data_IF_612700448832
#
_entry.id   IF_612700448832
#
_cell.length_a   1.000
_cell.length_b   1.000
_cell.length_c   1.000
_cell.angle_alpha   90.00
_cell.angle_beta   90.00
_cell.angle_gamma   90.00
#
_symmetry.space_group_name_H-M   'P 1'
#
loop_
_entity.id
_entity.type
_entity.pdbx_description
1 polymer ?
#
# COMPACT_ATOMS: atom_id res chain seq x y z
N UNK A 1 -35.19 16.96 32.70
CA UNK A 1 -34.63 15.42 32.21
C UNK A 1 -33.36 15.82 32.56
N UNK A 2 -32.87 14.26 33.88
CA UNK A 2 -32.10 14.42 34.34
C UNK A 2 -31.40 12.97 33.48
N UNK A 3 -30.21 13.14 33.13
CA UNK A 3 -29.52 11.84 32.63
C UNK A 3 -29.22 11.10 33.57
N UNK A 4 -29.61 9.78 33.63
CA UNK A 4 -29.34 8.86 35.00
C UNK A 4 -27.91 8.11 34.14
N UNK A 5 -26.80 8.12 35.22
CA UNK A 5 -25.78 7.24 34.82
C UNK A 5 -26.01 6.09 35.10
N UNK A 6 -26.24 5.21 34.05
CA UNK A 6 -26.08 3.26 34.43
C UNK A 6 -24.67 2.89 33.08
N UNK A 7 -24.44 2.83 34.16
CA UNK A 7 -23.36 1.76 33.67
C UNK A 7 -22.17 1.42 32.57
N UNK A 8 -21.71 1.87 32.44
CA UNK A 8 -20.04 1.41 31.97
C UNK A 8 -19.75 0.50 31.68
N UNK A 9 -20.76 -0.90 30.73
CA UNK A 9 -19.70 -1.89 29.71
C UNK A 9 -20.27 -1.41 28.33
N UNK A 10 -19.20 -0.55 27.97
CA UNK A 10 -19.14 -0.69 26.86
C UNK A 10 -18.32 -1.77 26.00
N UNK A 11 -19.15 -3.01 25.70
CA UNK A 11 -19.04 -3.71 25.05
C UNK A 11 -17.99 -3.51 23.91
N UNK A 12 -16.94 -3.03 23.96
CA UNK A 12 -15.69 -2.43 22.61
C UNK A 12 -16.30 -3.79 21.89
N UNK A 13 -16.72 -4.17 20.74
CA UNK A 13 -16.50 -5.03 19.63
C UNK A 13 -15.10 -4.50 19.23
N UNK A 14 -14.48 -5.80 19.87
CA UNK A 14 -12.94 -6.03 19.69
C UNK A 14 -13.38 -6.98 18.38
N UNK A 15 -13.07 -6.39 17.06
CA UNK A 15 -12.89 -7.36 15.99
C UNK A 15 -11.74 -8.25 16.51
N UNK A 16 -11.92 -9.30 15.86
CA UNK A 16 -11.71 -10.74 16.12
C UNK A 16 -10.45 -10.15 14.83
N UNK A 17 -9.09 -9.61 14.65
CA UNK A 17 -8.53 -9.41 13.95
C UNK A 17 -7.85 -11.19 14.10
N UNK A 18 -7.68 -11.90 13.24
CA UNK A 18 -7.24 -12.95 12.99
C UNK A 18 -5.83 -12.17 12.85
N UNK A 19 -4.99 -12.28 13.65
CA UNK A 19 -3.38 -11.89 12.84
C UNK A 19 -2.79 -12.41 11.74
N UNK A 20 -3.09 -11.78 10.34
CA UNK A 20 -2.67 -12.37 9.72
C UNK A 20 -1.27 -13.59 10.09
N UNK A 21 -1.77 -14.55 9.54
CA UNK A 21 -0.95 -15.86 9.81
C UNK A 21 0.46 -15.19 10.04
N UNK A 22 1.10 -15.72 11.02
CA UNK A 22 2.60 -15.39 11.85
C UNK A 22 3.38 -15.83 10.50
N UNK A 23 3.80 -15.46 9.46
CA UNK A 23 4.63 -15.84 8.18
C UNK A 23 5.35 -14.67 7.87
N UNK A 24 5.20 -13.71 8.44
CA UNK A 24 6.37 -12.28 7.97
C UNK A 24 7.37 -11.90 8.66
N UNK A 25 8.66 -12.08 8.59
CA UNK A 25 9.44 -11.37 8.80
C UNK A 25 9.47 -10.05 8.66
N UNK A 26 8.14 -9.18 9.03
CA UNK A 26 7.65 -7.85 8.47
C UNK A 26 7.35 -6.90 9.89
N UNK A 27 7.76 -5.95 9.50
CA UNK A 27 7.73 -5.41 10.95
C UNK A 27 6.31 -4.30 10.67
N UNK A 28 5.35 -3.75 12.01
CA UNK A 28 4.34 -2.78 12.30
C UNK A 28 4.71 -1.87 10.65
N UNK A 29 5.68 -0.87 11.17
CA UNK A 29 5.83 -0.01 10.12
C UNK A 29 5.71 -0.41 8.40
N UNK A 30 6.13 -1.70 8.01
CA UNK A 30 6.33 -2.36 7.04
C UNK A 30 5.37 -2.75 6.45
N UNK A 31 4.08 -3.64 7.41
CA UNK A 31 2.60 -3.23 7.09
C UNK A 31 1.89 -2.42 6.65
N UNK A 32 1.76 -1.02 7.50
CA UNK A 32 1.10 -0.14 7.21
C UNK A 32 1.87 0.25 6.05
N UNK A 33 3.26 0.41 5.76
CA UNK A 33 3.52 0.27 4.01
C UNK A 33 2.65 -0.37 3.11
N UNK A 34 2.79 -1.55 3.03
CA UNK A 34 1.75 -2.55 2.30
C UNK A 34 0.74 -2.12 2.15
N UNK A 35 -0.12 -1.78 3.11
CA UNK A 35 -1.42 -1.62 3.34
C UNK A 35 -1.59 0.22 2.53
N UNK A 36 -0.44 0.83 2.58
CA UNK A 36 -0.76 2.11 1.91
C UNK A 36 -0.57 1.34 0.56
N UNK A 37 0.26 0.79 0.20
CA UNK A 37 0.82 0.27 -1.37
C UNK A 37 -0.77 -0.01 -1.96
N UNK A 38 -0.96 -1.25 -1.42
CA UNK A 38 -2.48 -2.42 -1.55
C UNK A 38 -3.26 -1.12 -2.25
N UNK A 39 -3.78 -0.07 -1.69
CA UNK A 39 -4.92 0.79 -2.15
C UNK A 39 -4.12 2.38 -2.80
N UNK A 40 -2.85 1.38 -3.50
CA UNK A 40 -2.05 2.79 -4.22
C UNK A 40 -2.03 3.83 -3.77
N UNK A 41 -1.65 4.04 -2.43
CA UNK A 41 -0.93 5.17 -2.19
C UNK A 41 0.35 5.21 -1.87
N UNK A 42 1.17 5.89 -2.80
CA UNK A 42 2.59 6.45 -2.90
C UNK A 42 2.52 7.59 -2.73
N UNK A 43 3.74 8.59 -2.76
CA UNK A 43 3.93 9.69 -2.66
C UNK A 43 3.70 9.83 -4.26
N UNK A 44 4.83 9.42 -4.86
CA UNK A 44 4.52 9.71 -6.56
C UNK A 44 3.20 9.87 -7.37
N UNK A 45 2.40 8.78 -6.50
CA UNK A 45 0.67 9.06 -7.13
C UNK A 45 -0.26 9.34 -6.69
N UNK A 46 0.16 10.11 -5.42
CA UNK A 46 -0.81 11.06 -4.27
C UNK A 46 0.06 12.31 -4.57
N UNK A 47 0.69 12.84 -4.24
CA UNK A 47 1.35 13.85 -3.54
C UNK A 47 0.69 15.04 -4.52
N UNK A 48 0.47 14.73 -5.40
CA UNK A 48 -0.72 15.94 -6.43
C UNK A 48 -1.89 16.15 -5.72
N UNK A 49 -2.16 15.26 -5.09
CA UNK A 49 -3.83 15.60 -4.72
C UNK A 49 -3.36 16.41 -3.66
N UNK A 50 -2.66 16.41 -2.58
CA UNK A 50 -2.07 17.29 -1.88
C UNK A 50 -1.99 19.13 -2.44
N UNK A 51 -1.34 19.00 -3.07
CA UNK A 51 -1.15 20.09 -4.15
C UNK A 51 -1.83 20.63 -4.80
N UNK A 52 -2.79 19.97 -5.15
CA UNK A 52 -3.66 19.97 -5.92
C UNK A 52 -3.17 20.74 -7.25
N UNK A 53 -2.00 20.03 -7.77
CA UNK A 53 -0.99 19.94 -8.68
C UNK A 53 -2.15 18.75 -9.89
N UNK A 54 -1.58 18.63 -11.15
CA UNK A 54 -2.17 18.05 -12.45
C UNK A 54 -1.53 16.57 -12.27
N UNK A 55 -2.48 15.57 -12.20
CA UNK A 55 -2.26 13.73 -12.47
C UNK A 55 -0.73 13.55 -12.65
N UNK A 56 -0.30 12.98 -11.81
CA UNK A 56 0.87 12.34 -12.48
C UNK A 56 0.39 11.67 -13.86
N UNK A 57 1.48 11.93 -14.82
CA UNK A 57 1.43 10.53 -16.10
C UNK A 57 3.10 10.17 -16.30
N UNK A 58 3.10 8.80 -16.60
CA UNK A 58 4.30 7.94 -16.88
C UNK A 58 4.65 8.62 -17.92
N UNK A 59 5.95 8.89 -18.43
CA UNK A 59 6.69 9.72 -19.11
C UNK A 59 7.25 8.86 -19.84
N UNK A 60 6.94 7.63 -19.93
CA UNK A 60 7.51 6.66 -21.50
C UNK A 60 6.06 5.71 -21.96
N UNK A 61 4.83 5.68 -21.25
CA UNK A 61 3.93 5.23 -21.76
C UNK A 61 2.85 6.54 -21.68
N UNK A 62 2.68 7.64 -21.57
CA UNK A 62 1.58 8.70 -21.48
C UNK A 62 0.54 8.33 -21.13
N UNK A 63 0.32 7.55 -19.93
CA UNK A 63 -0.70 7.06 -19.41
C UNK A 63 -1.08 7.38 -17.35
N UNK A 64 -1.78 7.52 -16.62
CA UNK A 64 -2.22 8.05 -15.44
C UNK A 64 -0.53 6.75 -15.01
N UNK A 65 -0.12 7.91 -13.78
CA UNK A 65 1.21 6.98 -13.05
C UNK A 65 0.24 6.45 -11.63
N UNK A 66 0.12 4.87 -11.68
CA UNK A 66 -0.46 3.91 -10.63
C UNK A 66 0.60 3.48 -10.09
N UNK A 67 0.08 2.99 -8.89
CA UNK A 67 1.09 2.14 -8.21
C UNK A 67 1.00 0.30 -8.71
N UNK A 68 0.04 0.06 -9.38
CA UNK A 68 0.17 -1.01 -10.64
C UNK A 68 0.87 -0.50 -11.95
N UNK A 69 0.76 0.50 -12.24
CA UNK A 69 1.40 0.82 -13.25
C UNK A 69 2.97 0.40 -12.97
N UNK A 70 3.16 1.10 -12.11
CA UNK A 70 4.74 1.14 -11.67
C UNK A 70 5.11 -0.43 -11.04
N UNK A 71 4.57 -1.27 -10.39
CA UNK A 71 4.95 -2.11 -9.65
C UNK A 71 4.70 -3.68 -10.79
N UNK A 72 3.58 -3.32 -12.27
CA UNK A 72 3.23 -4.32 -13.07
C UNK A 72 3.82 -3.80 -14.52
N UNK A 73 3.16 -3.28 -15.21
CA UNK A 73 2.93 -3.00 -16.01
C UNK A 73 4.24 -1.67 -16.81
N UNK A 74 4.29 -1.07 -15.80
CA UNK A 74 5.81 0.17 -17.10
C UNK A 74 7.21 -0.42 -17.29
N UNK A 75 7.29 0.07 -18.43
CA UNK A 75 8.78 -0.87 -19.20
C UNK A 75 9.57 -0.21 -18.59
N UNK A 76 9.38 0.98 -17.80
CA UNK A 76 10.73 2.00 -17.49
C UNK A 76 11.22 1.18 -16.16
N UNK A 77 10.44 0.84 -15.54
CA UNK A 77 10.54 0.51 -13.78
C UNK A 77 11.29 -1.55 -14.55
N UNK A 78 11.02 -1.96 -15.65
CA UNK A 78 11.23 -3.18 -15.82
C UNK A 78 12.45 -3.66 -14.93
N UNK A 79 13.85 -3.27 -15.18
CA UNK A 79 15.16 -3.71 -14.94
C UNK A 79 14.84 -3.71 -13.35
N UNK A 80 14.52 -2.38 -12.35
CA UNK A 80 14.49 -2.80 -11.52
C UNK A 80 13.41 -3.25 -10.87
N UNK A 81 12.47 -3.94 -11.49
CA UNK A 81 11.16 -4.91 -10.93
C UNK A 81 12.11 -6.49 -11.01
N UNK A 82 13.24 -6.38 -11.89
CA UNK A 82 13.66 -7.52 -11.85
C UNK A 82 14.89 -7.49 -11.14
N UNK A 83 15.44 -6.80 -10.66
CA UNK A 83 16.19 -6.33 -9.64
C UNK A 83 16.07 -6.69 -8.45
N UNK A 84 14.58 -6.38 -8.06
CA UNK A 84 13.70 -6.91 -6.86
C UNK A 84 13.35 -7.96 -7.11
N UNK A 85 13.21 -8.96 -8.12
CA UNK A 85 12.65 -10.21 -7.90
C UNK A 85 10.99 -9.95 -7.68
N UNK A 86 10.18 -8.51 -8.65
CA UNK A 86 8.76 -8.43 -8.13
C UNK A 86 8.32 -8.93 -9.39
N UNK A 87 7.32 -9.35 -8.77
CA UNK A 87 6.57 -10.43 -10.22
C UNK A 87 5.81 -8.97 -11.19
N UNK A 88 4.95 -9.58 -12.35
CA UNK A 88 4.44 -8.85 -13.36
C UNK A 88 3.08 -8.42 -13.12
N UNK A 89 2.49 -9.26 -11.62
CA UNK A 89 1.17 -9.21 -11.66
C UNK A 89 0.91 -8.82 -9.92
N UNK A 90 -0.24 -8.15 -9.66
CA UNK A 90 -0.16 -7.78 -8.34
C UNK A 90 0.14 -8.88 -7.39
N UNK A 91 -0.53 -9.57 -7.27
CA UNK A 91 -0.82 -10.74 -6.14
C UNK A 91 0.76 -11.15 -6.13
N UNK A 92 1.38 -11.46 -7.01
CA UNK A 92 2.86 -12.00 -7.43
C UNK A 92 3.97 -11.09 -6.88
N UNK A 93 3.85 -9.79 -7.10
CA UNK A 93 4.19 -8.48 -6.99
C UNK A 93 4.37 -8.12 -5.25
N UNK A 94 3.16 -8.90 -4.18
CA UNK A 94 2.84 -8.77 -3.04
C UNK A 94 3.16 -9.90 -2.51
N UNK A 95 3.52 -10.53 -3.25
CA UNK A 95 4.09 -12.26 -2.46
C UNK A 95 5.37 -11.94 -1.45
N UNK A 96 5.96 -10.90 -2.10
CA UNK A 96 7.34 -10.67 -1.66
C UNK A 96 7.61 -9.08 -1.04
N UNK A 97 6.87 -8.58 -0.01
CA UNK A 97 6.47 -7.74 0.50
C UNK A 97 8.02 -6.72 0.96
N UNK A 98 9.43 -7.43 1.77
CA UNK A 98 10.55 -6.98 1.72
C UNK A 98 10.99 -6.33 0.02
N UNK A 99 10.45 -7.04 -0.98
CA UNK A 99 10.74 -6.69 -2.07
C UNK A 99 10.26 -5.25 -2.85
N UNK A 100 9.19 -5.60 -2.47
CA UNK A 100 8.48 -4.23 -2.83
C UNK A 100 8.69 -2.78 -2.21
N UNK A 101 8.56 -2.91 -0.78
CA UNK A 101 9.33 -1.70 0.16
C UNK A 101 10.55 -1.06 -0.54
N UNK A 102 11.33 -2.19 -0.15
CA UNK A 102 13.03 -1.91 -1.17
C UNK A 102 12.74 -1.11 -2.52
N UNK A 103 11.90 -1.93 -3.29
CA UNK A 103 12.01 -0.94 -4.58
C UNK A 103 11.63 0.45 -4.62
N UNK A 104 10.38 1.16 -3.51
CA UNK A 104 10.16 2.08 -3.87
C UNK A 104 10.83 2.95 -2.79
N UNK A 105 12.15 2.71 -1.67
CA UNK A 105 12.75 3.61 -1.47
C UNK A 105 14.44 3.95 -1.53
#
# INVERSE_FOLDING_TARGET
LEWEETANTKNYYKPKHTPPESQSNITRREETILTRLKTGHTRLTHDYLLKKEEEPTCQQCNIKLTVRHILCDCPRTTKQRNNFNIGNHLETAFSKPKNVISFLK
#
